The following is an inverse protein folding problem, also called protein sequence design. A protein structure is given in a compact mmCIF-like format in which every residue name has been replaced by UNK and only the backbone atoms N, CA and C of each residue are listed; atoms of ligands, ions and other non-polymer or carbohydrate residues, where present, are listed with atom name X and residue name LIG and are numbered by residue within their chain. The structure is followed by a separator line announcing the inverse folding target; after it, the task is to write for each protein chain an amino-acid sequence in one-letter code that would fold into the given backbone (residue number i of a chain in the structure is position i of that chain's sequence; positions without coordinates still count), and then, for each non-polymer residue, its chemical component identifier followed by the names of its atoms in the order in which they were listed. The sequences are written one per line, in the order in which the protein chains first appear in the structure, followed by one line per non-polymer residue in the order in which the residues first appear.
data_IF_562135921023
#
_entry.id   IF_562135921023
#
_cell.length_a   1.000
_cell.length_b   1.000
_cell.length_c   1.000
_cell.angle_alpha   90.00
_cell.angle_beta   90.00
_cell.angle_gamma   90.00
#
_symmetry.space_group_name_H-M   'P 1'
#
loop_
_entity.id
_entity.type
_entity.pdbx_description
1 polymer ?
#
# COMPACT_ATOMS: atom_id res chain seq x y z
N UNK A 1 -9.68 15.78 -11.92
CA UNK A 1 -8.08 16.36 -12.67
C UNK A 1 -7.82 17.79 -12.65
N UNK A 2 -8.76 18.06 -14.26
CA UNK A 2 -8.73 19.08 -15.13
C UNK A 2 -8.72 20.47 -14.09
N UNK A 3 -9.36 20.62 -12.70
CA UNK A 3 -9.62 21.99 -12.31
C UNK A 3 -9.15 21.66 -11.08
N UNK A 4 -8.43 20.73 -10.52
CA UNK A 4 -7.07 20.51 -9.64
C UNK A 4 -6.30 21.50 -9.27
N UNK A 5 -6.34 22.36 -8.67
CA UNK A 5 -5.15 23.39 -8.38
C UNK A 5 -4.35 22.82 -7.35
N UNK A 6 -2.91 23.09 -7.39
CA UNK A 6 -2.03 22.56 -6.62
C UNK A 6 -1.99 22.65 -4.81
N UNK A 7 -2.15 22.43 -3.84
CA UNK A 7 -1.96 22.63 -2.94
C UNK A 7 -0.11 23.11 -2.48
N UNK A 8 0.47 24.44 -2.13
CA UNK A 8 1.73 24.71 -2.26
C UNK A 8 2.03 24.67 -0.21
N UNK A 9 1.16 24.77 0.61
CA UNK A 9 1.92 25.77 1.87
C UNK A 9 2.26 23.82 2.52
N UNK A 10 3.57 23.60 3.05
CA UNK A 10 3.79 22.59 3.40
C UNK A 10 3.17 21.42 4.43
N UNK A 11 2.18 22.53 5.52
CA UNK A 11 1.08 21.40 6.15
C UNK A 11 0.25 20.90 5.18
N UNK A 12 -0.49 21.73 4.20
CA UNK A 12 -0.91 20.57 3.16
C UNK A 12 -0.97 19.22 2.42
N UNK A 13 0.66 19.69 2.19
CA UNK A 13 1.19 18.64 1.53
C UNK A 13 1.60 17.41 2.70
N UNK A 14 2.10 17.65 3.74
CA UNK A 14 2.55 16.45 5.04
C UNK A 14 1.33 15.91 5.46
N UNK A 15 0.02 16.47 5.13
CA UNK A 15 -1.17 16.09 5.66
C UNK A 15 -2.01 15.46 4.79
N UNK A 16 -1.60 15.60 3.50
CA UNK A 16 -2.06 14.96 1.79
C UNK A 16 -0.86 13.64 2.04
N UNK A 17 0.41 13.62 1.80
CA UNK A 17 1.20 12.38 2.10
C UNK A 17 0.84 11.76 2.94
N UNK A 18 0.71 11.79 4.11
CA UNK A 18 0.32 11.23 5.81
C UNK A 18 -1.01 10.51 5.16
N UNK A 19 -2.19 11.05 4.53
CA UNK A 19 -3.56 10.50 4.55
C UNK A 19 -3.11 9.19 3.36
N UNK A 20 -2.33 9.75 2.10
CA UNK A 20 -2.36 8.62 1.12
C UNK A 20 -1.39 7.01 1.48
N UNK A 21 -0.34 7.90 2.58
CA UNK A 21 0.31 6.77 2.84
C UNK A 21 -0.44 5.50 3.82
N UNK A 22 -1.32 6.40 4.81
CA UNK A 22 -2.49 5.87 5.48
C UNK A 22 -3.10 5.20 4.67
N UNK A 23 -3.65 5.56 3.50
CA UNK A 23 -4.88 4.57 2.67
C UNK A 23 -4.13 3.36 1.86
N UNK A 24 -2.73 3.78 1.44
CA UNK A 24 -2.06 2.64 0.71
C UNK A 24 -1.97 1.51 2.40
N UNK A 25 -1.57 1.68 3.26
CA UNK A 25 -1.41 0.58 4.43
C UNK A 25 -2.81 0.01 4.77
N UNK A 26 -3.36 0.74 4.92
CA UNK A 26 -4.92 0.44 5.19
C UNK A 26 -5.19 -0.72 4.37
N UNK A 27 -5.01 -0.46 2.89
CA UNK A 27 -5.55 -1.37 1.57
C UNK A 27 -4.89 -2.02 1.13
N UNK A 28 -3.83 -2.46 1.73
CA UNK A 28 -2.87 -3.46 1.44
C UNK A 28 -3.10 -4.46 2.43
N UNK A 29 -3.66 -3.75 3.45
CA UNK A 29 -3.61 -5.07 5.10
C UNK A 29 -5.28 -5.85 4.80
N UNK A 30 -6.07 -5.46 3.73
CA UNK A 30 -7.23 -5.40 3.40
C UNK A 30 -7.58 -5.70 2.78
N UNK A 31 -6.78 -5.76 1.43
CA UNK A 31 -7.40 -6.24 0.07
C UNK A 31 -7.92 -7.50 0.04
N UNK A 32 -9.36 -7.72 -0.37
CA UNK A 32 -9.81 -8.89 -0.87
C UNK A 32 -9.19 -9.42 -2.03
N UNK A 33 -8.65 -8.69 -2.90
CA UNK A 33 -7.96 -9.53 -3.98
C UNK A 33 -6.67 -10.22 -3.47
N UNK A 34 -6.30 -10.35 -2.57
CA UNK A 34 -4.61 -10.92 -2.04
C UNK A 34 -4.83 -12.31 -2.06
N UNK A 35 -6.10 -12.63 -1.53
CA UNK A 35 -6.63 -14.40 -1.68
C UNK A 35 -6.51 -14.98 -2.72
N UNK A 36 -7.35 -14.06 -4.21
CA UNK A 36 -7.76 -14.56 -5.50
C UNK A 36 -5.77 -14.54 -6.16
N UNK A 37 -4.95 -13.47 -5.74
CA UNK A 37 -3.66 -13.54 -6.34
C UNK A 37 -2.91 -14.61 -5.64
N UNK A 38 -3.13 -14.62 -4.40
CA UNK A 38 -2.22 -16.10 -3.86
C UNK A 38 -2.60 -17.53 -3.93
N UNK A 39 -4.18 -17.55 -5.22
CA UNK A 39 -4.46 -18.83 -5.77
C UNK A 39 -3.85 -18.73 -6.87
N UNK A 40 -3.48 -18.05 -8.00
CA UNK A 40 -3.23 -17.92 -9.18
C UNK A 40 -1.57 -18.01 -9.37
N UNK A 41 -0.79 -17.10 -8.51
CA UNK A 41 0.49 -16.50 -8.91
C UNK A 41 1.13 -17.26 -7.10
N UNK A 42 1.05 -17.29 -6.09
CA UNK A 42 1.76 -17.82 -5.14
C UNK A 42 1.29 -16.75 -3.77
N UNK A 43 2.05 -17.29 -2.58
CA UNK A 43 1.34 -16.44 -1.40
C UNK A 43 2.69 -15.23 -1.37
N UNK A 44 4.04 -15.64 -2.13
CA UNK A 44 4.77 -14.68 -2.26
C UNK A 44 4.94 -13.35 -3.31
N UNK A 45 4.58 -13.98 -4.49
CA UNK A 45 4.82 -13.25 -5.24
C UNK A 45 3.34 -12.05 -4.94
N UNK A 46 1.82 -12.90 -4.83
CA UNK A 46 1.00 -11.71 -4.63
C UNK A 46 1.36 -11.01 -3.35
N UNK A 47 2.29 -10.74 -2.38
CA UNK A 47 2.54 -10.33 -1.14
C UNK A 47 3.17 -9.13 -1.89
N UNK A 48 4.42 -9.39 -2.90
CA UNK A 48 5.01 -8.47 -3.62
C UNK A 48 4.27 -7.42 -4.38
N UNK A 49 3.83 -8.22 -5.04
CA UNK A 49 2.43 -7.01 -5.85
C UNK A 49 1.42 -6.41 -5.41
N UNK A 50 1.44 -6.57 -4.04
CA UNK A 50 0.67 -6.04 -3.01
C UNK A 50 1.19 -4.48 -2.77
N UNK A 51 2.53 -4.89 -2.47
CA UNK A 51 3.08 -3.75 -1.88
C UNK A 51 4.37 -3.10 -2.47
N UNK A 52 4.86 -4.14 -3.31
CA UNK A 52 5.80 -3.02 -4.28
C UNK A 52 5.17 -2.79 -5.39
N UNK A 53 3.90 -2.43 -5.65
CA UNK A 53 3.09 -2.71 -7.03
C UNK A 53 1.77 -1.47 -6.72
N UNK A 54 0.63 -2.37 -6.26
CA UNK A 54 -0.63 -1.82 -5.71
C UNK A 54 -0.49 -0.81 -5.09
N UNK A 55 0.25 -0.81 -3.86
CA UNK A 55 0.16 0.00 -2.40
C UNK A 55 1.86 0.53 -1.82
N UNK A 56 2.54 0.64 -3.00
CA UNK A 56 3.75 0.91 -2.94
C UNK A 56 4.07 1.69 -1.58
N UNK A 57 3.59 2.52 -0.91
CA UNK A 57 3.50 3.82 0.31
C UNK A 57 3.20 2.67 1.40
N UNK A 58 3.26 1.43 1.08
CA UNK A 58 2.83 0.24 2.34
C UNK A 58 3.73 -0.35 2.69
N UNK A 59 4.18 -0.27 3.70
CA UNK A 59 5.08 -1.49 4.26
C UNK A 59 4.41 -2.83 4.63
N UNK A 60 5.07 -3.82 4.17
CA UNK A 60 4.66 -5.69 4.49
C UNK A 60 4.67 -5.61 6.38
N UNK A 61 3.74 -6.21 6.57
CA UNK A 61 3.24 -6.22 7.97
C UNK A 61 4.13 -7.41 8.72
N UNK A 62 5.17 -7.39 8.25
CA UNK A 62 6.77 -8.09 8.52
C UNK A 62 6.37 -9.73 8.06
N UNK A 63 7.47 -10.10 7.28
CA UNK A 63 7.46 -11.64 7.12
C UNK A 63 8.09 -11.97 8.99
N UNK A 64 7.40 -12.88 9.71
CA UNK A 64 7.75 -12.80 11.07
C UNK A 64 8.19 -14.58 10.52
N UNK A 65 9.25 -14.01 9.47
CA UNK A 65 10.46 -15.39 9.36
C UNK A 65 10.72 -15.56 10.73
N UNK A 66 9.97 -16.69 11.56
CA UNK A 66 10.37 -17.76 12.42
C UNK A 66 12.13 -17.37 12.57
N UNK A 67 12.72 -17.51 13.60
CA UNK A 67 13.93 -18.28 14.43
C UNK A 67 13.90 -18.95 14.46
N UNK A 68 14.17 -19.86 13.65
CA UNK A 68 14.84 -21.08 14.11
C UNK A 68 15.73 -21.77 13.57
#
# INVERSE_FOLDING_TARGET
VEQAEPLTEPEDIERIVKAQKDYDQYSADRDPAHGLFSSYFGPEWAEQFLYEFLFENAMPLAVSQSQT
#
